data_IF_467154826854
#
_entry.id   IF_467154826854
#
_cell.length_a   1.000
_cell.length_b   1.000
_cell.length_c   1.000
_cell.angle_alpha   90.00
_cell.angle_beta   90.00
_cell.angle_gamma   90.00
#
_symmetry.space_group_name_H-M   'P 1'
#
loop_
_entity.id
_entity.type
_entity.pdbx_description
1 polymer ?
#
# COMPACT_ATOMS: atom_id res chain seq x y z
N UNK A 1 6.16 3.65 16.48
CA UNK A 1 5.64 5.21 15.85
C UNK A 1 5.99 4.42 14.26
N UNK A 2 4.73 4.20 13.82
CA UNK A 2 5.03 3.78 12.70
C UNK A 2 5.25 4.63 11.48
N UNK A 3 6.63 4.27 11.46
CA UNK A 3 7.59 5.28 10.72
C UNK A 3 6.99 6.07 9.08
N UNK A 4 5.87 4.87 8.68
CA UNK A 4 5.61 5.41 7.27
C UNK A 4 4.06 5.99 7.35
N UNK A 5 3.66 6.00 8.35
CA UNK A 5 2.37 6.74 8.68
C UNK A 5 1.89 8.56 8.17
N UNK A 6 1.52 8.80 7.15
CA UNK A 6 1.86 10.42 6.57
C UNK A 6 1.02 11.25 8.38
N UNK A 7 1.85 12.41 8.48
CA UNK A 7 1.38 13.14 9.02
C UNK A 7 0.15 13.85 8.67
N UNK A 8 -1.19 13.64 9.55
CA UNK A 8 -2.35 14.34 9.79
C UNK A 8 -2.56 16.11 10.44
N UNK A 9 -3.33 16.76 9.75
CA UNK A 9 -3.74 17.58 10.26
C UNK A 9 -5.18 17.55 11.85
N UNK A 10 -5.35 17.67 12.33
CA UNK A 10 -6.74 17.71 13.09
C UNK A 10 -7.85 17.64 12.11
N UNK A 11 -8.15 18.20 11.57
CA UNK A 11 -9.23 18.08 10.46
C UNK A 11 -8.72 16.77 9.80
N UNK A 12 -8.24 16.62 8.92
CA UNK A 12 -7.53 15.22 8.49
C UNK A 12 -7.35 13.80 9.37
N UNK A 13 -7.54 13.68 10.88
CA UNK A 13 -7.54 12.96 11.42
C UNK A 13 -8.95 12.77 12.12
N UNK A 14 -10.08 14.13 12.07
CA UNK A 14 -11.51 14.20 12.72
C UNK A 14 -11.88 13.36 11.38
N UNK A 15 -12.12 13.55 9.98
CA UNK A 15 -12.16 13.01 8.85
C UNK A 15 -11.95 11.18 8.49
N UNK A 16 -10.66 11.39 8.91
CA UNK A 16 -10.29 9.68 8.75
C UNK A 16 -11.41 8.82 9.61
N UNK A 17 -11.20 9.40 11.02
CA UNK A 17 -11.96 8.82 12.51
C UNK A 17 -13.57 8.44 11.78
N UNK A 18 -13.95 9.09 10.69
CA UNK A 18 -14.85 9.12 10.26
C UNK A 18 -15.36 7.68 9.27
N UNK A 19 -14.24 7.16 9.05
CA UNK A 19 -13.76 6.57 7.54
C UNK A 19 -14.18 5.09 8.24
N UNK A 20 -15.00 4.04 7.75
CA UNK A 20 -14.68 2.76 7.96
C UNK A 20 -13.90 2.28 6.90
N UNK A 21 -12.42 1.59 7.44
CA UNK A 21 -11.42 1.44 6.81
C UNK A 21 -11.48 -0.61 6.76
N UNK A 22 -12.63 -1.33 7.27
CA UNK A 22 -12.48 -2.77 6.99
C UNK A 22 -12.60 -2.76 5.65
N UNK A 23 -11.63 -4.23 5.36
CA UNK A 23 -11.91 -4.82 3.94
C UNK A 23 -13.15 -5.74 4.44
N UNK A 24 -13.53 -6.23 5.71
CA UNK A 24 -14.61 -7.08 5.51
C UNK A 24 -15.79 -6.60 6.52
N UNK A 25 -16.80 -6.98 6.15
CA UNK A 25 -18.24 -6.62 6.81
C UNK A 25 -19.03 -8.00 7.50
N UNK A 26 -19.79 -8.40 8.51
CA UNK A 26 -20.40 -9.58 8.55
C UNK A 26 -21.61 -9.74 7.21
N UNK A 27 -22.08 -8.69 6.41
CA UNK A 27 -23.13 -8.86 6.15
C UNK A 27 -23.35 -7.58 5.06
N UNK A 28 -23.61 -8.08 3.55
CA UNK A 28 -23.86 -7.17 2.47
C UNK A 28 -24.33 -5.76 3.37
N UNK A 29 -25.40 -6.22 4.65
CA UNK A 29 -26.17 -4.81 4.71
C UNK A 29 -25.23 -3.53 5.24
N UNK A 30 -24.29 -4.02 6.23
CA UNK A 30 -23.31 -3.64 7.11
C UNK A 30 -22.39 -3.13 5.74
N UNK A 31 -21.91 -3.54 4.67
CA UNK A 31 -20.93 -3.40 3.75
C UNK A 31 -21.50 -1.76 2.86
N UNK A 32 -22.67 -2.43 3.00
CA UNK A 32 -23.65 -1.06 1.96
C UNK A 32 -23.51 0.35 2.84
N UNK A 33 -23.83 -0.13 3.88
CA UNK A 33 -23.95 1.03 5.08
C UNK A 33 -22.67 2.28 4.99
N UNK A 34 -21.25 0.84 5.21
CA UNK A 34 -20.44 1.47 5.53
C UNK A 34 -19.48 2.31 4.07
N UNK A 35 -19.96 1.60 2.98
CA UNK A 35 -19.50 2.38 1.60
C UNK A 35 -20.62 3.80 1.44
N UNK A 36 -21.63 3.70 1.80
CA UNK A 36 -22.45 4.70 1.70
C UNK A 36 -21.69 5.56 2.72
N UNK A 37 -21.65 5.93 4.13
CA UNK A 37 -20.98 6.52 4.95
C UNK A 37 -19.63 7.30 4.70
N UNK A 38 -18.95 6.50 3.97
CA UNK A 38 -17.31 6.09 3.68
C UNK A 38 -17.22 7.74 2.71
N UNK A 39 -18.68 8.00 1.31
CA UNK A 39 -18.07 8.50 0.32
C UNK A 39 -17.66 9.94 0.58
N UNK A 40 -18.60 10.47 1.26
CA UNK A 40 -18.00 12.03 1.39
C UNK A 40 -16.79 11.93 2.26
N UNK A 41 -16.91 11.68 3.72
CA UNK A 41 -15.52 11.77 4.43
C UNK A 41 -13.97 11.51 3.72
N UNK A 42 -13.82 10.64 3.02
CA UNK A 42 -13.24 10.34 1.69
C UNK A 42 -12.65 10.99 0.67
N UNK A 43 -13.88 11.58 0.12
CA UNK A 43 -13.53 12.76 -0.84
C UNK A 43 -12.63 13.85 0.14
N UNK A 44 -13.60 14.56 0.68
CA UNK A 44 -12.95 15.28 1.86
C UNK A 44 -11.51 15.06 2.71
N UNK A 45 -11.20 13.50 2.80
CA UNK A 45 -9.99 13.63 2.70
C UNK A 45 -8.78 13.66 2.15
N UNK A 46 -9.18 12.94 0.92
CA UNK A 46 -8.56 13.26 -0.48
C UNK A 46 -8.38 14.68 -0.76
N UNK A 47 -9.20 15.85 -0.65
CA UNK A 47 -9.19 17.05 -1.10
C UNK A 47 -8.04 17.36 -0.46
N UNK A 48 -8.15 17.65 0.96
CA UNK A 48 -7.60 17.67 1.63
C UNK A 48 -5.72 17.57 2.06
N UNK A 49 -5.39 16.22 1.97
CA UNK A 49 -4.03 15.90 1.04
C UNK A 49 -4.03 15.89 0.57
N UNK A 50 -4.44 16.21 -0.88
CA UNK A 50 -4.24 16.78 -2.12
C UNK A 50 -3.55 18.27 -2.29
N UNK A 51 -4.39 19.06 -1.29
CA UNK A 51 -4.29 20.40 -1.35
C UNK A 51 -2.99 20.53 -1.10
N UNK A 52 -2.16 19.47 0.11
CA UNK A 52 -0.63 20.16 0.53
C UNK A 52 0.23 19.20 0.09
N UNK A 53 -0.35 18.79 -0.87
CA UNK A 53 0.99 17.32 -1.22
C UNK A 53 1.01 16.41 -0.11
N UNK A 54 0.36 16.24 1.06
CA UNK A 54 0.51 15.16 2.06
C UNK A 54 0.84 13.43 1.77
N UNK A 55 0.67 13.12 0.70
CA UNK A 55 0.57 11.50 -0.15
C UNK A 55 1.93 11.50 -1.11
N UNK A 56 2.85 10.90 -0.26
CA UNK A 56 4.72 10.93 -0.73
C UNK A 56 4.33 10.51 -2.27
N UNK A 57 5.10 11.08 -3.12
CA UNK A 57 5.02 10.93 -4.98
C UNK A 57 5.17 9.09 -5.18
N UNK A 58 5.82 8.55 -4.44
CA UNK A 58 6.15 7.00 -4.48
C UNK A 58 5.15 6.14 -4.60
N UNK A 59 4.09 7.03 -3.25
CA UNK A 59 2.39 6.12 -3.46
C UNK A 59 1.62 6.36 -4.14
N UNK A 60 1.89 7.66 -5.22
CA UNK A 60 0.63 8.05 -5.96
C UNK A 60 1.42 7.28 -7.22
N UNK A 61 3.06 6.92 -7.59
CA UNK A 61 3.49 6.15 -8.56
C UNK A 61 2.75 5.08 -8.76
N UNK A 62 2.85 4.24 -7.31
CA UNK A 62 2.30 2.72 -7.34
C UNK A 62 0.54 2.64 -8.00
N UNK A 63 0.04 4.04 -7.51
CA UNK A 63 -1.47 4.00 -8.12
C UNK A 63 -1.53 3.83 -9.38
N UNK A 64 -0.68 5.38 -9.86
CA UNK A 64 -0.84 5.83 -11.40
C UNK A 64 -0.36 5.14 -12.63
N UNK A 65 1.06 4.71 -12.04
CA UNK A 65 1.86 3.97 -13.10
C UNK A 65 1.54 2.76 -13.11
N UNK A 66 1.50 2.69 -14.53
CA UNK A 66 1.41 1.02 -15.31
C UNK A 66 2.30 -0.16 -14.82
N UNK A 67 3.54 0.12 -14.61
CA UNK A 67 5.10 -0.52 -14.12
C UNK A 67 5.21 -0.80 -12.80
N UNK A 68 4.45 -0.01 -12.03
CA UNK A 68 4.26 -0.63 -10.36
C UNK A 68 3.38 -1.68 -9.98
N UNK A 69 2.18 -2.03 -11.35
CA UNK A 69 1.55 -3.33 -11.17
C UNK A 69 2.39 -4.48 -11.68
N UNK A 70 2.44 -5.50 -10.92
CA UNK A 70 3.10 -6.46 -11.62
C UNK A 70 1.92 -7.49 -11.88
N UNK A 71 2.34 -8.47 -13.03
CA UNK A 71 1.49 -9.51 -13.11
C UNK A 71 0.71 -9.51 -14.71
N UNK A 72 -0.17 -10.44 -15.21
CA UNK A 72 -0.53 -10.56 -16.63
C UNK A 72 -1.23 -9.32 -17.01
N UNK A 73 -2.24 -8.66 -16.33
CA UNK A 73 -3.04 -7.77 -16.11
C UNK A 73 -2.31 -6.66 -16.48
N UNK A 74 -2.68 -6.20 -17.84
CA UNK A 74 -1.97 -4.46 -18.46
C UNK A 74 -2.68 -3.37 -17.66
N UNK A 75 -1.42 -2.29 -17.22
CA UNK A 75 -2.30 -0.79 -16.65
C UNK A 75 -2.30 -1.10 -15.21
N UNK A 76 -2.34 0.76 -14.85
CA UNK A 76 -2.23 0.64 -13.60
C UNK A 76 -3.11 0.75 -12.59
N UNK A 77 -3.12 0.90 -11.14
CA UNK A 77 -4.05 0.25 -10.64
C UNK A 77 -5.50 1.15 -10.55
N UNK A 78 -5.35 2.39 -10.74
CA UNK A 78 -6.43 3.43 -10.76
C UNK A 78 -6.81 2.94 -12.46
N UNK A 79 -5.88 2.64 -13.45
CA UNK A 79 -6.78 2.05 -14.62
C UNK A 79 -7.56 0.30 -14.98
N UNK A 80 -7.25 0.48 -13.36
CA UNK A 80 -8.15 -1.11 -13.40
C UNK A 80 -10.25 -0.26 -13.19
N UNK A 81 -10.05 0.32 -12.61
CA UNK A 81 -11.26 1.14 -11.82
C UNK A 81 -11.52 1.21 -12.95
N UNK A 82 -11.22 2.18 -14.06
CA UNK A 82 -11.45 3.12 -14.85
C UNK A 82 -12.01 2.06 -16.42
N UNK A 83 -11.58 1.02 -16.59
CA UNK A 83 -11.89 0.01 -17.35
C UNK A 83 -12.87 -0.79 -16.83
N UNK A 84 -13.50 -1.00 -15.29
CA UNK A 84 -14.04 -1.55 -14.84
C UNK A 84 -15.38 -0.62 -15.04
N UNK A 85 -15.23 0.91 -15.62
CA UNK A 85 -16.28 1.22 -16.03
C UNK A 85 -16.68 2.02 -14.47
N UNK A 86 -16.05 2.32 -13.71
CA UNK A 86 -15.96 3.55 -12.74
C UNK A 86 -14.62 4.00 -12.86
N UNK A 87 -14.89 5.85 -12.92
CA UNK A 87 -14.47 6.77 -13.34
C UNK A 87 -14.54 8.11 -12.36
N UNK A 88 -13.71 9.24 -12.42
CA UNK A 88 -13.60 10.18 -11.96
C UNK A 88 -13.76 10.11 -9.90
N UNK A 89 -14.41 10.61 -9.15
CA UNK A 89 -14.71 11.08 -8.06
C UNK A 89 -15.39 9.37 -7.44
N UNK A 90 -15.85 8.49 -8.63
CA UNK A 90 -16.47 7.09 -8.35
C UNK A 90 -15.29 6.23 -7.89
N UNK A 91 -14.06 6.32 -8.29
CA UNK A 91 -12.95 5.63 -7.62
C UNK A 91 -12.57 5.73 -6.73
N UNK A 92 -12.66 6.27 -6.24
CA UNK A 92 -12.20 6.74 -4.45
C UNK A 92 -12.88 6.97 -3.22
N UNK A 93 -14.44 6.34 -3.81
CA UNK A 93 -15.37 5.94 -2.77
C UNK A 93 -15.78 4.66 -3.64
N UNK A 94 -15.06 3.80 -4.15
CA UNK A 94 -15.40 2.67 -4.16
C UNK A 94 -15.14 1.72 -3.42
N UNK A 95 -15.75 0.72 -2.89
CA UNK A 95 -14.87 -0.36 -1.58
C UNK A 95 -13.43 -0.75 -2.08
N UNK A 96 -13.74 -1.35 -2.87
CA UNK A 96 -11.83 -1.82 -3.66
C UNK A 96 -10.83 -1.11 -3.63
N UNK A 97 -10.73 0.58 -3.04
CA UNK A 97 -10.21 1.61 -3.20
C UNK A 97 -9.42 1.88 -1.59
N UNK A 98 -10.04 0.96 -0.84
CA UNK A 98 -10.41 1.34 0.22
C UNK A 98 -9.01 0.56 1.13
N UNK A 99 -8.07 -0.66 0.34
CA UNK A 99 -6.75 -0.70 0.20
C UNK A 99 -5.66 0.27 0.15
N UNK A 100 -5.76 0.47 -1.19
CA UNK A 100 -4.88 1.87 -1.82
C UNK A 100 -4.91 3.04 -0.55
N UNK A 101 -6.52 3.07 -0.34
CA UNK A 101 -5.88 4.26 0.72
C UNK A 101 -5.52 4.24 2.37
N UNK A 102 -5.57 3.05 2.45
CA UNK A 102 -4.92 2.45 3.94
C UNK A 102 -3.25 2.57 3.51
N UNK A 103 -2.75 2.19 2.00
CA UNK A 103 -1.11 2.49 1.86
C UNK A 103 -0.94 3.86 1.98
N UNK A 104 -1.81 4.93 1.51
CA UNK A 104 -1.56 5.90 1.12
C UNK A 104 -1.44 6.51 2.65
N UNK A 105 -2.32 6.02 3.83
CA UNK A 105 -1.69 6.93 4.98
C UNK A 105 -1.09 6.54 5.63
N UNK A 106 -1.28 4.87 5.49
CA UNK A 106 0.18 4.52 6.58
C UNK A 106 1.12 3.54 6.00
N UNK A 107 1.16 3.15 4.72
CA UNK A 107 2.05 2.70 4.30
C UNK A 107 2.42 1.29 4.13
N UNK A 108 2.81 0.31 4.53
CA UNK A 108 2.95 -0.84 4.58
C UNK A 108 2.37 -1.81 5.80
N UNK A 109 1.22 -2.65 5.73
CA UNK A 109 0.70 -3.04 6.86
C UNK A 109 1.79 -4.37 7.48
N UNK A 110 2.80 -4.67 7.30
CA UNK A 110 3.77 -5.13 7.96
C UNK A 110 3.46 -5.07 9.23
N UNK A 111 4.03 -6.41 10.22
CA UNK A 111 4.10 -5.63 11.93
C UNK A 111 5.34 -5.02 11.86
N UNK A 112 5.23 -4.23 12.57
CA UNK A 112 6.72 -3.15 13.11
C UNK A 112 7.67 -4.41 13.43
N UNK A 113 8.04 -5.23 13.61
CA UNK A 113 9.14 -5.91 14.10
C UNK A 113 9.29 -6.74 13.02
N UNK A 114 8.51 -6.73 11.68
CA UNK A 114 9.27 -7.42 10.42
C UNK A 114 10.07 -6.21 9.55
N UNK A 115 8.56 -4.97 9.70
CA UNK A 115 9.59 -3.38 9.15
C UNK A 115 11.18 -3.07 9.96
N UNK A 116 11.25 -3.38 11.12
CA UNK A 116 12.66 -2.93 11.56
C UNK A 116 13.52 -3.94 11.48
N UNK A 117 13.15 -5.43 11.10
CA UNK A 117 14.49 -6.27 11.04
C UNK A 117 14.74 -6.24 9.20
N UNK A 118 13.86 -6.39 8.42
CA UNK A 118 13.72 -5.34 7.06
C UNK A 118 14.36 -4.74 6.83
N UNK A 119 14.55 -3.29 7.70
CA UNK A 119 15.40 -2.34 7.35
C UNK A 119 16.86 -2.46 7.62
N UNK A 120 16.63 -3.13 8.59
CA UNK A 120 18.25 -3.38 9.38
C UNK A 120 19.04 -3.73 8.16
N UNK A 121 18.30 -5.02 7.32
CA UNK A 121 18.84 -6.04 6.45
C UNK A 121 19.53 -4.83 5.21
N UNK A 122 18.50 -4.62 4.51
CA UNK A 122 18.94 -3.18 3.99
C UNK A 122 19.56 -2.22 4.02
N UNK A 123 19.98 -1.30 5.41
CA UNK A 123 20.57 -0.35 5.60
C UNK A 123 19.94 0.85 4.50
N UNK A 124 21.26 1.91 4.64
CA UNK A 124 20.76 2.65 3.45
C UNK A 124 20.60 2.43 2.17
N UNK A 125 19.00 2.76 1.51
CA UNK A 125 18.92 2.48 0.53
C UNK A 125 19.81 2.91 -0.75
N UNK A 126 20.29 3.88 -1.00
CA UNK A 126 21.13 4.13 -1.90
C UNK A 126 22.06 3.68 -1.91
N UNK A 127 22.76 3.09 -0.78
CA UNK A 127 23.94 2.04 -1.06
C UNK A 127 23.20 0.57 -1.98
N UNK A 128 22.25 0.45 -2.02
CA UNK A 128 21.78 -0.91 -2.53
C UNK A 128 21.71 -1.17 -4.03
N UNK A 129 23.14 -2.43 -4.19
CA UNK A 129 23.29 -2.51 -5.73
C UNK A 129 22.76 -3.60 -5.78
N UNK A 130 23.44 -4.37 -7.73
CA UNK A 130 22.42 -5.06 -7.80
C UNK A 130 22.45 -6.58 -7.11
N UNK A 131 23.45 -6.89 -6.55
CA UNK A 131 24.52 -7.78 -5.40
C UNK A 131 23.47 -8.41 -4.36
N UNK A 132 23.08 -7.15 -4.03
CA UNK A 132 22.25 -6.73 -2.81
C UNK A 132 20.50 -7.32 -3.05
N UNK A 133 20.36 -7.71 -3.75
CA UNK A 133 18.68 -7.96 -4.45
C UNK A 133 18.77 -9.34 -4.15
N UNK A 134 19.88 -10.04 -4.09
CA UNK A 134 18.84 -11.71 -3.97
C UNK A 134 19.34 -12.03 -2.36
N UNK A 135 20.01 -11.12 -1.39
CA UNK A 135 20.38 -11.39 0.11
C UNK A 135 19.26 -10.92 0.59
N UNK A 136 18.52 -9.32 0.41
CA UNK A 136 17.28 -8.98 0.78
C UNK A 136 16.14 -9.87 0.17
N UNK A 137 15.62 -10.24 -0.88
CA UNK A 137 15.05 -10.78 -0.97
C UNK A 137 14.90 -12.19 -0.08
N UNK A 138 16.17 -12.77 0.28
CA UNK A 138 16.00 -13.67 0.57
C UNK A 138 15.62 -13.81 2.40
N UNK A 139 15.89 -12.69 2.57
CA UNK A 139 15.22 -12.24 4.13
C UNK A 139 13.88 -11.26 4.16
N UNK A 140 13.52 -10.91 3.12
CA UNK A 140 11.67 -11.03 3.13
C UNK A 140 11.21 -12.69 2.94
N UNK A 141 11.63 -13.51 2.37
CA UNK A 141 11.21 -14.89 2.54
C UNK A 141 11.36 -15.88 3.94
N UNK A 142 12.26 -15.02 4.46
CA UNK A 142 12.77 -15.61 5.91
C UNK A 142 11.81 -15.11 7.13
N UNK A 143 11.76 -13.76 7.31
CA UNK A 143 10.73 -13.25 7.61
C UNK A 143 9.25 -13.29 7.61
N UNK A 144 8.62 -13.66 6.30
CA UNK A 144 7.84 -14.25 6.02
C UNK A 144 6.84 -15.86 6.86
N UNK A 145 8.15 -16.19 6.75
CA UNK A 145 7.73 -17.96 7.52
C UNK A 145 7.89 -17.58 8.62
N UNK A 146 9.23 -16.95 8.97
CA UNK A 146 9.23 -17.00 11.11
C UNK A 146 8.23 -16.26 11.82
N UNK A 147 7.56 -14.78 10.87
CA UNK A 147 6.45 -14.09 11.45
C UNK A 147 4.74 -14.67 10.54
N UNK A 148 5.04 -16.27 9.84
CA UNK A 148 4.08 -16.16 9.55
C UNK A 148 3.07 -15.55 9.26
N UNK A 149 3.67 -14.88 7.69
CA UNK A 149 2.92 -13.96 7.51
C UNK A 149 1.77 -14.09 6.34
N UNK A 150 0.66 -13.89 6.00
CA UNK A 150 0.36 -14.67 5.08
C UNK A 150 0.67 -14.54 3.59
N UNK A 151 0.88 -15.62 2.74
CA UNK A 151 1.59 -15.88 2.00
C UNK A 151 0.97 -15.28 0.20
N UNK A 152 -0.33 -14.86 0.74
CA UNK A 152 -1.18 -13.91 -0.26
C UNK A 152 -0.93 -12.47 -0.47
N UNK A 153 -0.68 -12.21 0.84
CA UNK A 153 -0.93 -10.56 0.72
C UNK A 153 0.94 -9.74 1.14
N UNK A 154 1.80 -10.45 1.51
CA UNK A 154 3.11 -10.22 2.35
C UNK A 154 4.08 -10.21 0.84
N UNK A 155 3.97 -10.47 -0.51
CA UNK A 155 4.90 -10.35 -1.44
C UNK A 155 3.92 -8.57 -1.78
N UNK A 156 2.97 -8.28 -1.43
CA UNK A 156 2.53 -7.08 -2.19
C UNK A 156 2.88 -6.28 -1.00
N UNK A 157 2.82 -6.30 0.70
CA UNK A 157 3.25 -5.39 1.31
C UNK A 157 4.93 -4.93 1.60
N UNK A 158 5.80 -6.40 0.98
CA UNK A 158 7.00 -6.11 1.29
C UNK A 158 7.29 -5.27 0.03
N UNK A 159 6.68 -5.20 -1.10
CA UNK A 159 6.77 -4.37 -2.19
C UNK A 159 6.38 -2.85 -1.65
N UNK A 160 5.61 -2.73 -1.56
CA UNK A 160 4.92 -1.11 -0.25
C UNK A 160 6.57 -1.23 0.19
N UNK A 161 6.59 -1.89 1.33
CA UNK A 161 7.84 -1.13 1.85
C UNK A 161 8.92 -0.85 1.16
N UNK A 162 9.94 -1.89 0.10
CA UNK A 162 10.37 -1.11 -0.40
C UNK A 162 10.71 0.07 -1.40
N UNK A 163 8.87 0.68 -1.50
CA UNK A 163 8.96 1.93 -2.11
C UNK A 163 9.11 3.12 -1.22
N UNK A 164 8.35 2.70 -0.16
CA UNK A 164 8.86 3.73 1.11
C UNK A 164 9.85 3.69 1.74
N UNK A 165 10.88 2.82 1.76
CA UNK A 165 12.36 2.73 1.66
C UNK A 165 12.89 3.35 0.79
N UNK A 166 12.14 4.02 -0.77
CA UNK A 166 12.35 4.19 -1.32
C UNK A 166 13.71 3.55 -2.42
N UNK A 167 13.85 2.60 -2.31
CA UNK A 167 14.62 1.39 -3.24
C UNK A 167 13.93 1.55 -4.45
N UNK A 168 14.81 1.36 -5.63
CA UNK A 168 14.02 1.51 -7.04
C UNK A 168 13.21 0.29 -7.23
N UNK A 169 12.37 0.64 -8.59
CA UNK A 169 11.41 -0.37 -8.45
C UNK A 169 11.52 -1.84 -9.44
N UNK A 170 12.73 -1.72 -9.70
CA UNK A 170 13.55 -3.01 -9.96
C UNK A 170 13.78 -4.37 -8.82
N UNK A 171 14.48 -3.21 -7.95
CA UNK A 171 14.81 -4.60 -6.85
C UNK A 171 13.43 -4.62 -5.78
N UNK A 172 12.14 -3.42 -6.11
CA UNK A 172 11.34 -3.99 -5.19
C UNK A 172 10.52 -4.82 -5.76
N UNK A 173 10.04 -4.90 -7.35
CA UNK A 173 10.08 -5.80 -7.93
C UNK A 173 10.43 -7.73 -7.44
N UNK A 174 12.12 -7.63 -7.19
CA UNK A 174 12.70 -8.77 -7.39
C UNK A 174 12.33 -8.78 -6.20
N UNK A 175 12.52 -8.43 -4.97
CA UNK A 175 12.13 -8.58 -3.51
C UNK A 175 10.38 -9.04 -3.69
N UNK A 176 9.45 -8.64 -3.73
CA UNK A 176 8.03 -9.27 -4.21
C UNK A 176 8.53 -10.73 -5.02
N UNK A 177 8.89 -10.88 -6.15
CA UNK A 177 9.27 -12.23 -6.97
C UNK A 177 9.91 -12.97 -5.89
N UNK A 178 10.52 -12.88 -5.27
CA UNK A 178 11.36 -14.15 -3.93
C UNK A 178 9.99 -14.08 -3.04
N UNK A 179 9.22 -13.19 -2.81
CA UNK A 179 8.71 -13.39 -1.46
C UNK A 179 7.40 -14.37 -2.18
N UNK A 180 6.90 -14.36 -3.43
CA UNK A 180 5.88 -15.05 -4.49
C UNK A 180 6.26 -17.03 -4.29
N UNK A 181 7.54 -16.85 -3.31
CA UNK A 181 8.05 -18.54 -3.92
C UNK A 181 8.12 -18.83 -2.49
N UNK A 182 8.05 -18.47 -1.30
CA UNK A 182 7.17 -18.78 -0.13
C UNK A 182 5.82 -19.83 -0.44
N UNK A 183 5.95 -20.96 0.11
CA UNK A 183 5.39 -21.87 -0.17
C UNK A 183 4.35 -22.15 1.23
#
# INVERSE_FOLDING_TARGET
>A
MQKYHIELTEEEADLLSKIDLRSHHQNHDEGRAAYLANQEPILALFKSLSARRAVPDVRLSYWNDADYRSGRIKGSRKGLFERNGCSGAGIYTHPHFLEHLRYFLFGTELPEVVVDEFEKKVGNPEWVSSSDIVPIGKTARDLTRRYRLDVSAAPEEFFKLCLDMGLGLSTAQSVMQSVKQVR
#
